data_IF_830919106316
#
_entry.id   IF_830919106316
#
_cell.length_a   1.000
_cell.length_b   1.000
_cell.length_c   1.000
_cell.angle_alpha   90.00
_cell.angle_beta   90.00
_cell.angle_gamma   90.00
#
_symmetry.space_group_name_H-M   'P 1'
#
loop_
_entity.id
_entity.type
_entity.pdbx_description
1 polymer ?
#
# COMPACT_ATOMS: atom_id res chain seq x y z
N UNK A 1 -11.23 13.96 -14.25
CA UNK A 1 -9.87 13.62 -13.31
C UNK A 1 -9.67 12.06 -13.26
N UNK A 2 -9.09 10.99 -13.71
CA UNK A 2 -9.37 9.72 -12.81
C UNK A 2 -8.01 10.06 -11.56
N UNK A 3 -8.79 9.76 -10.50
CA UNK A 3 -8.48 9.36 -9.21
C UNK A 3 -7.70 8.01 -8.96
N UNK A 4 -6.58 8.01 -8.99
CA UNK A 4 -5.46 7.21 -8.74
C UNK A 4 -5.27 6.96 -7.42
N UNK A 5 -5.14 5.84 -6.55
CA UNK A 5 -5.10 5.21 -5.63
C UNK A 5 -4.00 4.80 -5.12
N UNK A 6 -2.97 4.75 -4.04
CA UNK A 6 -2.32 4.42 -4.04
C UNK A 6 -2.09 3.33 -2.53
N UNK A 7 -1.56 2.10 -2.58
CA UNK A 7 -1.34 1.46 -1.24
C UNK A 7 -0.18 1.51 -0.70
N UNK A 8 0.45 1.64 0.76
CA UNK A 8 1.43 1.83 1.54
C UNK A 8 1.01 0.41 2.45
N UNK A 9 2.10 -0.50 2.27
CA UNK A 9 1.94 -1.55 3.14
C UNK A 9 3.17 -1.52 4.11
N UNK A 10 3.31 -1.70 5.70
CA UNK A 10 4.48 -1.60 6.35
C UNK A 10 4.30 -3.01 7.08
N UNK A 11 5.56 -3.62 7.04
CA UNK A 11 4.89 -5.17 7.95
C UNK A 11 6.10 -4.46 9.05
N UNK A 12 5.82 -5.12 10.44
CA UNK A 12 6.93 -4.54 11.93
C UNK A 12 6.76 -6.17 12.39
N UNK A 13 8.55 -6.56 12.97
CA UNK A 13 8.53 -7.32 13.61
C UNK A 13 10.03 -7.45 14.77
N UNK A 14 9.83 -7.30 16.03
CA UNK A 14 10.83 -7.79 16.30
C UNK A 14 10.87 -6.01 16.85
N UNK A 15 10.39 -5.03 16.95
CA UNK A 15 11.06 -3.51 16.50
C UNK A 15 11.66 -3.06 15.51
N UNK A 16 11.92 -4.04 14.26
CA UNK A 16 11.84 -3.39 13.25
C UNK A 16 10.72 -3.39 12.41
N UNK A 17 11.30 -1.73 11.40
CA UNK A 17 9.98 -2.19 10.07
C UNK A 17 10.54 -2.09 8.57
N UNK A 18 9.61 -2.71 8.21
CA UNK A 18 10.33 -2.55 6.56
C UNK A 18 8.97 -2.46 5.66
N UNK A 19 9.34 -1.71 4.59
CA UNK A 19 8.54 -1.76 3.34
C UNK A 19 7.92 -2.96 2.76
N UNK A 20 6.62 -3.22 3.00
CA UNK A 20 6.45 -4.82 2.35
C UNK A 20 5.89 -4.24 0.89
N UNK A 21 5.18 -3.26 0.51
CA UNK A 21 4.40 -3.41 -0.58
C UNK A 21 4.30 -1.39 -0.80
N UNK A 22 4.70 -1.19 -1.80
CA UNK A 22 4.05 0.35 -2.12
C UNK A 22 3.53 0.17 -3.48
N UNK A 23 2.38 0.44 -3.93
CA UNK A 23 2.09 0.50 -5.44
C UNK A 23 0.27 1.64 -5.79
N UNK A 24 0.39 1.31 -6.81
CA UNK A 24 -0.61 2.13 -7.36
C UNK A 24 -1.99 0.52 -7.36
N UNK A 25 -3.20 0.79 -6.48
CA UNK A 25 -4.12 -0.09 -6.86
C UNK A 25 -5.29 0.56 -7.42
N UNK A 26 -5.72 -0.02 -8.05
CA UNK A 26 -7.17 -0.37 -9.05
C UNK A 26 -8.30 -0.36 -7.98
N UNK A 27 -8.64 0.79 -7.27
CA UNK A 27 -9.68 0.78 -6.58
C UNK A 27 -10.87 0.72 -6.67
N UNK A 28 -10.89 -0.27 -7.99
CA UNK A 28 -12.57 -0.77 -8.43
C UNK A 28 -13.11 -1.53 -7.19
N UNK A 29 -13.57 -1.49 -6.53
CA UNK A 29 -14.38 -1.70 -5.67
C UNK A 29 -15.68 -2.23 -6.53
N UNK A 30 -15.74 -3.38 -6.93
CA UNK A 30 -16.90 -4.01 -7.52
C UNK A 30 -17.97 -4.85 -5.98
#
# INVERSE_FOLDING_TARGET
TDIKHYILILKRENGVTWLDNFGETDDEKK
#
